data_IF_048319507999
#
_entry.id   IF_048319507999
#
_cell.length_a   1.000
_cell.length_b   1.000
_cell.length_c   1.000
_cell.angle_alpha   90.00
_cell.angle_beta   90.00
_cell.angle_gamma   90.00
#
_symmetry.space_group_name_H-M   'P 1'
#
loop_
_entity.id
_entity.type
_entity.pdbx_description
1 polymer ?
#
# COMPACT_ATOMS: atom_id res chain seq x y z
N UNK A 1 -1.28 -39.18 10.72
CA UNK A 1 0.42 -39.40 11.33
C UNK A 1 0.42 -38.91 12.78
N UNK A 2 0.67 -39.61 13.29
CA UNK A 2 1.00 -38.97 15.44
C UNK A 2 2.17 -38.10 15.40
N UNK A 3 1.95 -37.43 16.14
CA UNK A 3 2.95 -36.34 16.29
C UNK A 3 3.92 -36.92 17.43
N UNK A 4 4.92 -36.74 17.82
CA UNK A 4 5.61 -37.08 19.14
C UNK A 4 4.96 -37.10 19.90
N UNK A 5 5.69 -37.57 21.55
CA UNK A 5 4.90 -37.39 22.69
C UNK A 5 5.59 -36.08 22.98
N UNK A 6 4.85 -35.07 23.38
CA UNK A 6 4.96 -33.59 24.15
C UNK A 6 5.38 -32.64 22.86
N UNK A 7 4.79 -32.99 21.91
CA UNK A 7 4.82 -31.70 20.72
C UNK A 7 3.35 -30.99 20.97
N UNK A 8 3.38 -29.61 21.05
CA UNK A 8 2.88 -28.44 21.61
C UNK A 8 2.44 -28.34 20.11
N UNK A 9 1.06 -28.03 19.78
CA UNK A 9 -0.41 -27.52 19.53
C UNK A 9 -0.12 -25.61 20.13
N UNK A 10 -0.32 -24.71 19.35
CA UNK A 10 -0.90 -23.89 20.21
C UNK A 10 -1.41 -22.71 19.06
N UNK A 11 -1.30 -21.61 19.72
CA UNK A 11 -2.03 -19.99 18.97
C UNK A 11 -1.06 -19.29 19.02
N UNK A 12 -0.30 -17.98 18.17
CA UNK A 12 0.13 -16.58 18.26
C UNK A 12 -0.73 -15.47 17.98
N UNK A 13 -0.25 -14.90 18.81
CA UNK A 13 -1.23 -13.19 18.32
C UNK A 13 0.68 -12.22 18.31
N UNK A 14 0.21 -11.12 17.77
CA UNK A 14 1.33 -10.16 17.63
C UNK A 14 0.34 -8.81 18.66
N UNK A 15 0.89 -7.76 19.96
CA UNK A 15 0.47 -6.89 20.47
C UNK A 15 -0.06 -5.96 19.31
N UNK A 16 0.57 -5.10 18.43
CA UNK A 16 0.42 -4.25 17.43
C UNK A 16 -1.11 -4.70 17.10
N UNK A 17 -1.15 -5.92 16.58
CA UNK A 17 -2.37 -6.51 15.87
C UNK A 17 -3.39 -7.03 16.58
N UNK A 18 -3.72 -6.82 18.04
CA UNK A 18 -4.96 -7.75 18.64
C UNK A 18 -5.20 -6.54 19.76
N UNK A 19 -4.11 -5.64 20.34
CA UNK A 19 -4.77 -4.60 21.20
C UNK A 19 -4.67 -3.54 20.61
N UNK A 20 -5.90 -2.89 21.56
CA UNK A 20 -6.37 -1.57 20.89
C UNK A 20 -5.30 -0.41 20.97
N UNK A 21 -5.15 0.57 20.06
CA UNK A 21 -4.92 1.90 20.20
C UNK A 21 -4.79 2.82 21.08
N UNK A 22 -3.73 2.96 21.62
CA UNK A 22 -3.15 4.02 22.86
C UNK A 22 -2.15 5.63 22.42
N UNK A 23 -3.27 6.25 22.77
CA UNK A 23 -2.39 7.69 21.98
C UNK A 23 -1.05 8.42 22.85
N UNK A 24 -1.61 7.55 23.96
CA UNK A 24 -0.22 7.24 25.26
C UNK A 24 0.65 6.78 24.93
N UNK A 25 1.06 5.99 24.68
CA UNK A 25 1.81 4.96 24.38
C UNK A 25 2.00 4.42 22.94
N UNK A 26 2.04 5.65 21.99
CA UNK A 26 1.92 5.09 20.25
C UNK A 26 3.43 4.39 20.17
N UNK A 27 3.61 3.22 18.97
CA UNK A 27 4.74 2.82 18.38
C UNK A 27 4.80 2.87 17.01
N UNK A 28 6.09 2.94 16.48
CA UNK A 28 6.40 3.29 15.13
C UNK A 28 5.05 3.10 13.97
N UNK A 29 4.62 1.84 14.29
CA UNK A 29 3.71 1.69 13.20
C UNK A 29 2.49 2.02 13.27
N UNK A 30 1.85 2.37 14.33
CA UNK A 30 0.98 3.76 14.48
C UNK A 30 1.26 4.86 13.88
N UNK A 31 2.68 5.22 13.82
CA UNK A 31 2.72 6.52 13.23
C UNK A 31 2.55 6.62 12.27
N UNK A 32 3.54 5.14 11.22
CA UNK A 32 3.28 5.17 10.07
C UNK A 32 2.34 4.83 9.63
N UNK A 33 1.47 3.95 9.59
CA UNK A 33 -0.12 3.93 9.30
C UNK A 33 -0.60 5.17 8.98
N UNK A 34 -0.61 6.27 10.00
CA UNK A 34 -0.87 7.79 9.46
C UNK A 34 -0.01 8.39 8.30
N UNK A 35 1.37 7.96 8.48
CA UNK A 35 2.04 8.88 7.55
C UNK A 35 1.64 7.96 6.20
N UNK A 36 1.57 6.99 5.84
CA UNK A 36 1.02 5.98 4.87
C UNK A 36 -0.69 6.24 4.32
N UNK A 37 -1.24 6.53 4.88
CA UNK A 37 -2.51 6.83 5.12
C UNK A 37 -3.21 5.45 5.08
N UNK A 38 -2.51 4.62 6.00
CA UNK A 38 -3.01 3.02 5.77
C UNK A 38 -4.47 3.56 7.02
N UNK A 39 -5.14 1.98 7.15
CA UNK A 39 -5.78 1.63 7.85
C UNK A 39 -5.10 1.60 9.57
N UNK A 40 -5.81 2.57 10.40
CA UNK A 40 -5.08 2.95 11.93
C UNK A 40 -5.73 1.60 12.55
N UNK A 41 -4.96 1.10 13.36
CA UNK A 41 -5.34 -0.44 14.11
C UNK A 41 -6.84 -0.41 15.34
N UNK A 42 -6.80 1.15 14.93
CA UNK A 42 -8.14 0.90 16.11
C UNK A 42 -8.35 0.25 17.72
N UNK A 43 -8.92 -0.38 17.48
CA UNK A 43 -9.56 -1.35 18.87
C UNK A 43 -8.92 -2.85 18.62
N UNK A 44 -8.40 -2.83 17.46
CA UNK A 44 -7.90 -4.40 16.84
C UNK A 44 -9.28 -5.31 16.93
N UNK A 45 -9.03 -6.51 17.97
CA UNK A 45 -9.68 -7.36 18.69
C UNK A 45 -9.74 -7.28 19.98
N UNK A 46 -9.31 -6.16 20.97
CA UNK A 46 -9.06 -5.36 22.22
C UNK A 46 -8.40 -6.59 23.12
N UNK A 47 -7.55 -7.54 22.68
CA UNK A 47 -6.84 -8.28 23.40
C UNK A 47 -6.35 -7.78 24.80
N UNK A 48 -6.09 -6.77 24.63
CA UNK A 48 -5.71 -6.24 26.26
C UNK A 48 -6.37 -6.33 27.48
N UNK A 49 -7.92 -5.92 27.14
CA UNK A 49 -9.02 -5.83 27.90
C UNK A 49 -10.08 -7.35 27.96
N UNK A 50 -9.77 -8.49 26.80
CA UNK A 50 -10.33 -9.39 26.83
C UNK A 50 -9.52 -10.16 26.61
N UNK A 51 -8.16 -10.36 26.90
CA UNK A 51 -7.22 -11.87 26.24
C UNK A 51 -7.44 -12.86 27.41
N UNK A 52 -8.37 -12.69 28.85
CA UNK A 52 -8.97 -14.04 29.28
C UNK A 52 -9.93 -15.05 28.74
N UNK A 53 -10.94 -14.13 27.47
CA UNK A 53 -11.76 -15.12 26.58
C UNK A 53 -10.72 -15.31 25.07
N UNK A 54 -10.21 -14.93 24.92
CA UNK A 54 -9.25 -15.52 23.94
C UNK A 54 -8.05 -16.71 23.92
N UNK A 55 -7.50 -16.38 25.68
CA UNK A 55 -6.87 -17.28 26.14
C UNK A 55 -8.13 -18.92 26.66
N UNK A 56 -9.09 -18.68 26.74
CA UNK A 56 -9.93 -19.74 27.49
C UNK A 56 -10.66 -20.07 25.94
N UNK A 57 -10.28 -19.49 24.81
CA UNK A 57 -11.03 -20.11 23.59
C UNK A 57 -9.80 -20.97 22.94
N UNK A 58 -8.40 -20.67 23.29
CA UNK A 58 -7.31 -21.19 23.06
C UNK A 58 -7.21 -22.85 23.57
N UNK A 59 -7.68 -22.70 24.89
CA UNK A 59 -7.54 -23.73 25.62
C UNK A 59 -8.84 -24.46 25.61
N UNK A 60 -9.64 -23.77 24.91
CA UNK A 60 -10.78 -25.29 24.69
C UNK A 60 -10.80 -25.78 23.02
N UNK A 61 -10.03 -25.21 22.12
CA UNK A 61 -9.22 -26.08 21.19
C UNK A 61 -8.26 -27.08 21.40
N UNK A 62 -7.89 -26.82 22.66
CA UNK A 62 -6.84 -28.08 22.94
C UNK A 62 -5.83 -28.01 22.77
N UNK A 63 -5.35 -26.27 22.73
CA UNK A 63 -3.80 -25.99 22.81
C UNK A 63 -2.59 -26.30 24.03
N UNK A 64 -1.92 -26.24 24.28
CA UNK A 64 -0.88 -26.64 24.83
C UNK A 64 -0.47 -25.35 25.21
N UNK A 65 0.11 -24.51 24.23
CA UNK A 65 1.21 -23.39 24.11
C UNK A 65 0.24 -22.09 23.74
N UNK A 66 0.46 -20.97 23.89
CA UNK A 66 -0.23 -19.93 23.45
C UNK A 66 1.49 -18.93 23.60
N UNK A 67 1.55 -18.17 21.91
CA UNK A 67 2.69 -17.57 22.05
C UNK A 67 2.17 -15.88 22.12
N UNK A 68 2.23 -14.93 22.90
CA UNK A 68 2.23 -13.66 22.59
C UNK A 68 3.00 -12.37 22.49
N UNK A 69 3.29 -11.46 21.37
CA UNK A 69 3.96 -10.28 22.53
C UNK A 69 3.81 -9.01 22.98
N UNK A 70 4.82 -8.76 24.16
CA UNK A 70 4.86 -7.26 24.70
C UNK A 70 5.02 -6.64 23.80
N UNK A 71 4.43 -4.74 24.06
CA UNK A 71 4.16 -3.77 23.28
C UNK A 71 5.39 -3.08 24.06
N UNK A 72 6.39 -2.69 23.35
CA UNK A 72 7.46 -2.15 23.93
C UNK A 72 7.28 -1.01 23.94
N UNK A 73 6.32 -0.24 23.38
CA UNK A 73 6.19 0.77 23.98
C UNK A 73 5.58 1.17 24.47
N UNK A 74 4.26 0.36 25.59
CA UNK A 74 3.52 0.22 26.44
C UNK A 74 5.01 0.30 28.07
N UNK A 75 5.46 -0.64 27.57
CA UNK A 75 6.46 -1.47 28.49
C UNK A 75 7.66 -0.43 29.00
N UNK A 76 8.27 0.43 28.12
CA UNK A 76 9.04 1.85 28.35
C UNK A 76 8.67 2.98 27.25
N UNK A 77 7.12 3.79 28.16
CA UNK A 77 7.29 4.98 27.03
C UNK A 77 8.10 5.80 26.63
N UNK A 78 9.01 6.37 27.36
CA UNK A 78 10.14 7.18 27.71
C UNK A 78 11.07 6.06 27.78
N UNK A 79 12.74 6.63 26.88
CA UNK A 79 13.85 5.81 27.49
C UNK A 79 14.50 5.99 29.30
N UNK A 80 14.50 4.48 29.65
CA UNK A 80 14.51 4.08 31.03
C UNK A 80 13.66 4.50 31.77
N UNK A 81 12.43 5.27 31.46
CA UNK A 81 11.31 4.69 32.32
C UNK A 81 9.91 3.63 32.19
N UNK A 82 10.12 2.67 32.76
CA UNK A 82 9.53 1.25 32.84
C UNK A 82 8.39 1.66 33.08
N UNK A 83 6.96 1.37 32.83
CA UNK A 83 5.92 1.55 33.28
C UNK A 83 5.25 -0.27 34.03
N UNK A 84 5.51 0.00 35.68
CA UNK A 84 4.96 -0.57 36.38
C UNK A 84 3.58 -1.90 35.70
N UNK A 85 2.59 -0.38 35.87
CA UNK A 85 1.63 -1.28 35.14
C UNK A 85 1.61 -2.01 33.99
N UNK A 86 2.38 -1.64 32.58
CA UNK A 86 1.89 -2.50 31.79
C UNK A 86 2.86 -3.69 31.98
N UNK A 87 3.63 -4.02 32.34
CA UNK A 87 4.65 -4.93 33.00
C UNK A 87 3.65 -5.83 34.25
N UNK A 88 2.89 -5.47 35.06
CA UNK A 88 1.81 -6.04 35.52
C UNK A 88 0.58 -6.63 34.80
N UNK A 89 0.54 -5.99 33.93
CA UNK A 89 -0.33 -6.23 32.69
C UNK A 89 -0.12 -7.69 31.94
N UNK A 90 0.71 -7.48 31.27
CA UNK A 90 1.64 -8.46 30.53
C UNK A 90 1.56 -9.65 31.38
N UNK A 91 2.43 -10.00 32.79
CA UNK A 91 2.14 -10.98 33.75
C UNK A 91 0.93 -11.59 34.05
N UNK A 92 -0.37 -10.56 34.21
CA UNK A 92 -1.19 -11.24 34.45
C UNK A 92 -1.61 -11.87 33.22
N UNK A 93 -1.72 -11.79 32.01
CA UNK A 93 -1.73 -12.25 30.92
C UNK A 93 -1.04 -13.27 30.74
N UNK A 94 0.24 -13.35 31.01
CA UNK A 94 1.53 -14.56 31.29
C UNK A 94 0.82 -15.91 32.19
N UNK A 95 0.09 -15.27 33.61
CA UNK A 95 -0.44 -16.10 34.13
C UNK A 95 -1.73 -16.64 34.04
N UNK A 96 -2.26 -16.13 33.02
CA UNK A 96 -4.03 -16.06 33.12
C UNK A 96 -3.65 -17.41 32.09
N UNK A 97 -2.88 -17.46 30.34
CA UNK A 97 -2.07 -18.93 30.10
C UNK A 97 -2.31 -19.95 30.96
N UNK A 98 -1.06 -19.82 32.07
CA UNK A 98 -0.70 -21.01 33.00
C UNK A 98 -1.84 -21.63 33.28
N UNK A 99 -2.57 -20.36 34.18
CA UNK A 99 -4.01 -21.14 34.65
C UNK A 99 -4.87 -22.21 33.80
N UNK A 100 -4.71 -21.66 32.59
CA UNK A 100 -5.31 -23.10 31.42
C UNK A 100 -4.45 -24.19 31.36
N UNK A 101 -3.25 -24.28 32.23
CA UNK A 101 -2.31 -24.82 32.08
C UNK A 101 -1.67 -24.92 30.32
N UNK A 102 -1.37 -24.14 30.29
CA UNK A 102 -0.89 -24.23 28.35
C UNK A 102 0.60 -23.33 28.87
N UNK A 103 1.91 -23.75 27.90
CA UNK A 103 2.65 -23.28 27.83
C UNK A 103 2.77 -21.84 28.00
N UNK A 104 3.71 -20.60 28.15
CA UNK A 104 3.74 -19.43 27.36
C UNK A 104 5.02 -19.36 26.95
N UNK A 105 4.81 -18.50 25.81
CA UNK A 105 5.88 -18.13 25.04
C UNK A 105 5.71 -16.46 24.44
N UNK A 106 7.08 -15.94 24.64
CA UNK A 106 6.93 -14.58 24.86
C UNK A 106 7.94 -14.20 23.56
N UNK A 107 7.16 -13.45 23.09
CA UNK A 107 7.88 -12.56 21.86
C UNK A 107 7.90 -11.05 22.26
N UNK A 108 9.44 -10.99 22.19
CA UNK A 108 9.86 -9.32 22.91
C UNK A 108 9.65 -8.22 21.87
N UNK A 109 10.05 -8.42 20.51
CA UNK A 109 10.07 -7.44 19.48
C UNK A 109 9.43 -8.16 17.70
N UNK A 110 8.20 -7.55 17.75
CA UNK A 110 7.33 -8.22 16.70
C UNK A 110 6.90 -7.39 15.82
N UNK A 111 8.08 -6.35 15.17
CA UNK A 111 7.56 -5.36 14.26
C UNK A 111 7.35 -3.78 14.93
N UNK A 112 7.35 -3.91 15.87
CA UNK A 112 6.80 -2.40 16.58
C UNK A 112 7.81 -2.30 17.51
N UNK A 113 8.16 -1.01 17.76
CA UNK A 113 9.09 -0.46 19.00
C UNK A 113 8.57 0.96 19.46
N UNK A 114 9.09 1.81 20.10
CA UNK A 114 8.49 3.06 20.96
C UNK A 114 9.23 3.97 19.66
N UNK A 115 8.54 5.10 19.37
CA UNK A 115 8.82 5.94 18.65
C UNK A 115 9.77 6.85 19.09
N UNK A 116 10.48 6.95 20.24
CA UNK A 116 11.27 7.65 21.29
C UNK A 116 12.69 6.94 20.73
N UNK A 117 12.78 5.39 20.38
CA UNK A 117 13.58 4.98 19.78
C UNK A 117 13.98 5.07 18.16
N UNK A 118 13.11 5.29 17.68
CA UNK A 118 13.34 5.63 16.84
C UNK A 118 13.98 7.23 16.14
N UNK A 119 13.27 7.84 16.86
CA UNK A 119 13.25 9.74 16.92
C UNK A 119 14.66 9.78 17.85
N UNK A 120 15.04 9.31 18.74
CA UNK A 120 16.06 10.06 19.38
C UNK A 120 17.36 9.35 19.49
N UNK A 121 17.49 7.61 19.04
CA UNK A 121 18.39 6.77 18.61
C UNK A 121 18.58 6.32 17.52
N UNK A 122 18.03 6.81 16.50
CA UNK A 122 18.17 6.22 15.64
C UNK A 122 17.32 4.65 14.87
N UNK A 123 16.90 4.53 15.52
CA UNK A 123 16.02 2.91 15.83
C UNK A 123 16.52 1.54 15.65
N UNK A 124 16.46 0.86 15.35
CA UNK A 124 17.17 -0.18 14.88
C UNK A 124 18.85 -0.61 14.63
N UNK A 125 18.89 0.32 13.24
CA UNK A 125 19.92 0.94 13.23
C UNK A 125 21.10 1.96 13.83
N UNK A 126 20.63 2.56 14.59
CA UNK A 126 21.23 2.97 15.99
C UNK A 126 22.32 2.62 17.03
N UNK A 127 24.05 2.87 17.09
CA UNK A 127 24.41 1.87 17.86
C UNK A 127 24.35 1.81 18.93
N UNK A 128 23.17 2.62 19.83
CA UNK A 128 22.32 2.53 21.17
C UNK A 128 21.51 1.16 21.23
N UNK A 129 20.80 1.00 19.81
CA UNK A 129 19.38 0.11 19.81
C UNK A 129 20.15 -1.61 20.23
N UNK A 130 21.11 -2.10 20.22
CA UNK A 130 21.15 -3.49 20.89
C UNK A 130 21.77 -3.76 22.24
N UNK A 131 22.51 -2.63 23.32
CA UNK A 131 21.98 -2.17 24.40
C UNK A 131 20.42 -1.88 25.15
N UNK A 132 19.92 -1.06 24.24
CA UNK A 132 18.55 -0.60 24.58
C UNK A 132 17.58 -1.71 24.66
N UNK A 133 17.69 -2.76 23.62
CA UNK A 133 16.93 -4.03 23.51
C UNK A 133 16.97 -4.28 24.53
N UNK A 134 18.50 -4.82 25.17
CA UNK A 134 18.81 -5.97 25.81
C UNK A 134 18.44 -5.18 27.60
N UNK A 135 18.58 -3.89 27.68
CA UNK A 135 17.55 -3.39 28.62
C UNK A 135 16.69 -3.66 29.06
N UNK A 136 15.58 -3.87 27.83
CA UNK A 136 14.28 -4.12 27.63
C UNK A 136 14.23 -5.45 28.07
N UNK A 137 14.72 -6.53 27.66
CA UNK A 137 14.98 -8.07 27.49
C UNK A 137 14.70 -8.04 29.07
N UNK A 138 15.89 -7.52 29.69
CA UNK A 138 16.44 -7.78 31.37
C UNK A 138 15.10 -7.13 32.30
N UNK A 139 14.25 -6.34 31.88
CA UNK A 139 13.25 -5.67 32.93
C UNK A 139 12.17 -6.46 32.78
N UNK A 140 11.86 -7.59 31.25
CA UNK A 140 10.61 -7.95 31.14
C UNK A 140 11.07 -9.40 31.63
N UNK A 141 12.37 -9.60 31.57
CA UNK A 141 12.71 -10.73 31.92
C UNK A 141 12.59 -11.08 33.42
N UNK A 142 12.87 -9.86 34.19
CA UNK A 142 12.87 -9.77 35.40
C UNK A 142 11.05 -10.01 36.69
N UNK A 143 10.30 -9.08 35.58
CA UNK A 143 9.13 -9.31 36.11
C UNK A 143 8.47 -10.48 35.79
N UNK A 144 8.31 -11.22 34.49
CA UNK A 144 7.75 -12.60 33.98
C UNK A 144 8.88 -13.50 33.94
N UNK A 145 9.86 -13.56 34.62
CA UNK A 145 11.21 -15.03 33.82
C UNK A 145 10.66 -16.04 34.84
N UNK A 146 9.62 -15.94 35.75
CA UNK A 146 9.82 -17.36 35.93
C UNK A 146 7.77 -18.13 35.55
N UNK A 147 7.53 -16.93 34.98
CA UNK A 147 6.14 -17.34 34.34
C UNK A 147 6.51 -17.82 32.86
N UNK A 148 7.48 -17.31 32.24
CA UNK A 148 7.89 -17.53 30.71
C UNK A 148 8.53 -18.76 30.45
N UNK A 149 7.74 -19.49 29.67
CA UNK A 149 8.31 -21.46 29.28
C UNK A 149 9.62 -20.77 28.31
N UNK A 150 9.10 -20.28 27.08
CA UNK A 150 9.57 -19.93 26.02
C UNK A 150 10.17 -18.27 25.35
N UNK A 151 11.26 -18.06 25.01
CA UNK A 151 11.54 -16.46 24.72
C UNK A 151 12.28 -16.25 23.57
N UNK A 152 11.29 -15.66 22.74
CA UNK A 152 11.88 -15.12 21.33
C UNK A 152 11.98 -13.61 21.72
N UNK A 153 13.56 -13.39 20.97
CA UNK A 153 13.31 -12.13 21.34
C UNK A 153 13.08 -11.19 20.09
N UNK A 154 13.40 -11.67 18.49
CA UNK A 154 12.79 -10.87 17.17
C UNK A 154 12.01 -11.79 16.40
N UNK A 155 10.71 -11.43 16.23
CA UNK A 155 9.99 -12.18 15.37
C UNK A 155 10.27 -12.07 13.90
N UNK A 156 10.73 -12.60 13.19
CA UNK A 156 10.80 -12.72 11.65
C UNK A 156 12.00 -11.89 11.26
N UNK A 157 13.02 -11.43 11.47
CA UNK A 157 13.99 -10.85 11.83
C UNK A 157 14.82 -10.25 9.84
N UNK A 158 14.73 -11.00 9.33
CA UNK A 158 14.80 -10.42 7.80
C UNK A 158 13.67 -9.63 7.37
N UNK A 159 12.71 -9.46 7.49
CA UNK A 159 11.58 -8.99 7.36
C UNK A 159 11.85 -7.76 7.33
N UNK A 160 12.29 -7.15 8.88
CA UNK A 160 12.91 -5.96 9.11
C UNK A 160 13.62 -5.02 7.90
N UNK A 161 14.41 -6.07 6.56
CA UNK A 161 14.91 -5.13 5.97
C UNK A 161 14.00 -4.65 5.27
N UNK A 162 12.75 -4.87 5.30
CA UNK A 162 11.95 -4.18 3.80
C UNK A 162 11.59 -2.86 4.60
N UNK A 163 12.26 -2.67 5.90
CA UNK A 163 11.94 -1.36 6.45
C UNK A 163 13.04 -0.09 5.68
N UNK A 164 13.94 -0.58 5.09
CA UNK A 164 15.20 0.54 5.35
C UNK A 164 15.34 -0.21 3.47
N UNK A 165 15.05 -1.15 2.54
CA UNK A 165 14.71 -1.22 1.11
C UNK A 165 13.83 -1.29 0.64
N UNK A 166 13.93 -0.67 -0.17
CA UNK A 166 12.55 -0.66 -1.35
C UNK A 166 12.84 -0.56 -2.98
N UNK A 167 12.26 -1.40 -4.06
CA UNK A 167 12.72 -0.85 -5.33
C UNK A 167 12.66 0.50 -5.35
N UNK A 168 13.15 1.08 -6.72
CA UNK A 168 12.63 2.05 -7.50
C UNK A 168 11.22 2.37 -7.44
N UNK A 169 10.77 1.47 -8.18
CA UNK A 169 9.18 1.62 -8.58
C UNK A 169 8.83 1.11 -7.16
N UNK A 170 8.87 1.38 -6.01
CA UNK A 170 8.09 1.11 -4.57
C UNK A 170 7.88 2.41 -4.67
N UNK A 171 6.60 3.40 -4.34
CA UNK A 171 6.20 4.58 -3.99
C UNK A 171 6.44 4.46 -2.38
N UNK A 172 6.68 3.55 -1.79
CA UNK A 172 6.93 3.32 -0.06
C UNK A 172 7.63 1.95 -0.16
N UNK A 173 8.32 2.28 1.85
CA UNK A 173 8.46 1.10 2.15
C UNK A 173 7.64 0.25 2.48
N UNK A 174 7.77 -1.25 2.37
CA UNK A 174 6.65 -2.25 2.56
C UNK A 174 6.67 -2.22 4.45
N UNK A 175 7.81 -1.59 5.07
CA UNK A 175 7.13 -1.48 6.64
C UNK A 175 7.70 -0.35 7.32
N UNK A 176 7.61 0.17 8.25
CA UNK A 176 8.86 1.40 8.81
C UNK A 176 9.98 0.91 9.13
N UNK A 177 11.20 2.03 9.72
CA UNK A 177 10.63 3.28 9.37
C UNK A 177 10.80 3.91 8.17
N UNK A 178 11.35 3.17 6.67
CA UNK A 178 11.58 4.15 5.74
C UNK A 178 12.70 4.60 5.59
N UNK A 179 13.21 5.12 5.08
CA UNK A 179 14.29 5.94 4.74
C UNK A 179 14.36 7.21 3.55
N UNK A 180 14.60 8.49 3.90
CA UNK A 180 14.54 10.11 3.42
C UNK A 180 14.50 9.74 2.25
N UNK A 181 13.40 10.89 1.64
CA UNK A 181 13.37 10.95 0.22
C UNK A 181 15.03 10.87 -0.15
N UNK A 182 15.19 10.71 -1.67
CA UNK A 182 16.03 10.67 -2.47
C UNK A 182 17.36 9.70 -1.69
N UNK A 183 17.02 9.03 -1.02
CA UNK A 183 18.00 7.65 -0.35
C UNK A 183 18.32 7.09 -1.71
N UNK A 184 19.64 6.65 -1.70
CA UNK A 184 20.20 5.75 -3.04
C UNK A 184 20.28 4.54 -2.45
N UNK A 185 21.16 4.25 -3.58
CA UNK A 185 20.95 2.28 -3.20
C UNK A 185 21.84 2.02 -2.34
N UNK A 186 22.91 2.79 -2.31
CA UNK A 186 24.49 2.89 -1.45
C UNK A 186 23.69 3.67 0.37
N UNK A 187 22.64 4.48 -0.15
CA UNK A 187 22.05 4.92 1.77
C UNK A 187 21.21 3.52 2.22
N UNK A 188 20.54 2.52 1.38
CA UNK A 188 19.43 2.02 1.58
C UNK A 188 20.84 0.56 1.92
N UNK A 189 21.89 0.70 1.26
CA UNK A 189 22.66 -0.58 1.66
C UNK A 189 23.68 -0.42 2.80
N UNK A 190 23.71 0.99 2.84
CA UNK A 190 24.20 1.21 4.36
C UNK A 190 23.71 0.59 6.13
N UNK A 191 21.99 1.56 5.31
CA UNK A 191 21.31 0.87 6.59
C UNK A 191 20.76 -0.08 7.14
N UNK A 192 20.89 -1.32 5.97
CA UNK A 192 21.01 -2.46 6.10
C UNK A 192 22.03 -3.53 6.32
N UNK A 193 23.50 -2.69 6.13
CA UNK A 193 24.62 -2.97 6.54
C UNK A 193 24.65 -2.30 8.08
N UNK A 194 24.32 -1.61 8.54
CA UNK A 194 23.84 -1.47 9.71
C UNK A 194 22.96 -2.18 10.72
N UNK A 195 21.67 -2.35 10.42
CA UNK A 195 20.82 -3.19 10.83
C UNK A 195 21.16 -4.79 10.98
N UNK A 196 21.44 -5.33 10.44
CA UNK A 196 22.05 -6.90 10.87
C UNK A 196 22.38 -6.71 11.88
N UNK A 197 24.19 -6.55 11.64
CA UNK A 197 25.04 -6.43 12.74
C UNK A 197 24.01 -6.02 14.36
N UNK A 198 23.65 -5.07 13.86
CA UNK A 198 22.19 -4.63 15.50
C UNK A 198 21.56 -5.57 15.91
N UNK A 199 20.97 -6.40 15.04
CA UNK A 199 20.12 -7.46 15.19
C UNK A 199 20.44 -8.71 15.38
N UNK A 200 21.75 -9.12 15.56
CA UNK A 200 22.38 -9.80 15.92
C UNK A 200 23.11 -9.78 17.30
N UNK A 201 23.97 -8.91 17.39
CA UNK A 201 23.57 -7.96 18.58
C UNK A 201 22.97 -7.96 20.14
N UNK A 202 22.08 -7.27 19.63
CA UNK A 202 20.73 -7.06 20.00
C UNK A 202 19.90 -8.72 20.80
N UNK A 203 20.12 -9.22 19.90
CA UNK A 203 19.60 -11.20 20.11
C UNK A 203 20.69 -11.52 21.27
N UNK A 204 21.86 -11.39 20.99
CA UNK A 204 22.89 -12.38 21.81
C UNK A 204 22.94 -11.51 22.99
N UNK A 205 22.69 -9.52 23.79
CA UNK A 205 22.49 -9.25 24.93
C UNK A 205 21.39 -9.79 25.04
N UNK A 206 20.23 -9.64 24.84
CA UNK A 206 18.99 -9.88 25.15
C UNK A 206 18.58 -11.29 25.83
N UNK A 207 19.02 -12.78 25.04
CA UNK A 207 19.33 -13.77 25.48
C UNK A 207 20.78 -13.76 26.83
N UNK A 208 21.17 -12.99 26.46
CA UNK A 208 22.34 -13.19 27.50
C UNK A 208 21.63 -12.17 29.27
N UNK A 209 20.98 -11.46 29.31
CA UNK A 209 20.20 -10.58 30.13
C UNK A 209 19.00 -11.63 30.73
N UNK A 210 18.36 -12.46 29.64
CA UNK A 210 16.86 -13.50 29.86
C UNK A 210 17.35 -14.23 30.56
N UNK A 211 19.23 -15.08 30.58
CA UNK A 211 19.62 -15.95 31.08
C UNK A 211 20.69 -15.26 32.68
N UNK A 212 20.60 -14.01 32.60
CA UNK A 212 20.92 -13.18 33.70
C UNK A 212 19.79 -13.73 35.10
N UNK A 213 18.65 -13.56 34.62
CA UNK A 213 17.39 -13.49 35.38
C UNK A 213 16.85 -15.19 35.70
N UNK A 214 16.85 -16.27 34.65
CA UNK A 214 16.42 -17.64 35.05
C UNK A 214 17.67 -18.13 33.72
N UNK A 215 18.51 -18.96 34.20
CA UNK A 215 19.73 -19.70 33.83
C UNK A 215 18.87 -21.05 32.65
N UNK A 216 17.82 -21.36 32.98
CA UNK A 216 16.98 -22.58 32.35
C UNK A 216 16.05 -21.76 31.27
N UNK A 217 16.03 -20.69 31.08
CA UNK A 217 15.19 -20.12 30.11
C UNK A 217 15.56 -20.32 28.70
N UNK A 218 14.34 -20.91 27.82
CA UNK A 218 15.11 -21.39 26.50
C UNK A 218 14.44 -19.87 25.86
N UNK A 219 15.76 -19.24 24.74
CA UNK A 219 15.84 -18.17 24.40
C UNK A 219 16.29 -18.53 22.52
N UNK A 220 15.68 -18.31 21.46
CA UNK A 220 15.70 -18.00 20.50
C UNK A 220 14.99 -17.12 19.69
N UNK A 221 15.28 -17.25 18.17
CA UNK A 221 14.14 -16.38 17.11
C UNK A 221 13.22 -16.90 16.51
N UNK A 222 12.35 -16.54 15.99
CA UNK A 222 11.37 -16.58 15.38
C UNK A 222 11.67 -16.52 13.45
N UNK A 223 12.75 -17.54 12.93
CA UNK A 223 13.01 -17.09 11.25
C UNK A 223 11.72 -17.25 10.72
N UNK A 224 11.25 -16.25 9.24
CA UNK A 224 10.77 -16.92 7.88
C UNK A 224 11.74 -17.68 7.37
N UNK A 225 11.22 -19.11 7.27
CA UNK A 225 11.82 -19.91 6.71
C UNK A 225 10.98 -19.99 5.38
N UNK A 226 11.50 -19.81 4.04
CA UNK A 226 10.57 -19.92 3.08
C UNK A 226 10.59 -21.60 2.26
N UNK A 227 10.84 -22.64 3.60
CA UNK A 227 10.73 -24.03 2.54
C UNK A 227 11.98 -24.84 2.49
N UNK A 228 12.90 -24.01 1.97
CA UNK A 228 14.28 -25.24 1.49
C UNK A 228 14.96 -25.21 2.61
N UNK A 229 15.39 -26.85 2.07
CA UNK A 229 16.70 -27.27 3.50
C UNK A 229 17.58 -26.74 2.94
N UNK A 230 18.39 -26.05 4.12
CA UNK A 230 19.54 -25.38 3.80
C UNK A 230 20.50 -25.58 3.10
N UNK A 231 20.45 -26.58 2.55
CA UNK A 231 21.79 -27.10 1.16
C UNK A 231 21.35 -26.91 0.24
N UNK A 232 19.77 -26.95 -0.11
CA UNK A 232 19.47 -26.57 -1.28
C UNK A 232 18.86 -24.95 -1.30
N UNK A 233 18.51 -24.50 -0.08
CA UNK A 233 18.95 -23.14 0.21
C UNK A 233 20.56 -22.32 -0.02
N UNK A 234 21.27 -23.03 -0.15
CA UNK A 234 22.84 -22.60 -0.28
C UNK A 234 23.26 -22.54 -1.79
N UNK A 235 22.45 -23.81 -2.53
CA UNK A 235 22.39 -23.90 -3.47
C UNK A 235 21.90 -22.77 -4.62
N UNK A 236 20.60 -22.80 -4.66
CA UNK A 236 19.81 -21.55 -4.87
C UNK A 236 20.52 -20.24 -4.52
N UNK A 237 21.02 -19.62 -4.01
CA UNK A 237 21.63 -18.60 -3.22
C UNK A 237 23.30 -18.32 -4.01
N UNK A 238 23.27 -19.41 -4.08
CA UNK A 238 24.67 -19.65 -5.04
C UNK A 238 24.65 -19.52 -5.84
N UNK A 239 23.86 -19.91 -6.89
CA UNK A 239 23.30 -19.54 -8.05
C UNK A 239 22.47 -18.68 -8.35
N UNK A 240 21.90 -17.93 -7.94
CA UNK A 240 21.32 -16.60 -7.48
C UNK A 240 22.65 -15.51 -7.38
N UNK A 241 23.40 -15.70 -6.90
CA UNK A 241 24.18 -14.38 -6.73
C UNK A 241 25.52 -15.00 -7.91
N UNK A 242 25.54 -15.82 -8.23
CA UNK A 242 26.38 -16.47 -9.51
C UNK A 242 25.89 -16.31 -10.95
N UNK A 243 24.59 -15.74 -10.65
CA UNK A 243 24.02 -15.78 -12.33
C UNK A 243 23.93 -14.63 -12.77
N UNK A 244 24.78 -14.13 -13.95
CA UNK A 244 24.33 -12.75 -14.43
C UNK A 244 23.14 -11.88 -14.40
N UNK A 245 22.96 -10.71 -13.86
CA UNK A 245 22.20 -9.77 -13.17
C UNK A 245 21.12 -9.86 -14.16
N UNK A 246 20.89 -10.03 -15.07
CA UNK A 246 19.95 -10.16 -16.56
C UNK A 246 19.23 -11.50 -15.77
N UNK A 247 19.32 -11.98 -15.50
CA UNK A 247 18.36 -14.04 -15.78
C UNK A 247 17.31 -13.46 -14.48
N UNK A 248 18.15 -12.88 -13.17
CA UNK A 248 17.09 -13.33 -11.89
C UNK A 248 16.34 -11.67 -11.88
N UNK A 249 16.61 -10.62 -12.65
CA UNK A 249 15.30 -9.98 -12.74
C UNK A 249 13.99 -10.49 -13.46
N UNK A 250 14.23 -11.58 -14.20
CA UNK A 250 13.15 -12.49 -14.94
C UNK A 250 12.25 -12.50 -14.15
N UNK A 251 12.48 -13.24 -12.99
CA UNK A 251 11.61 -14.05 -11.37
C UNK A 251 10.61 -13.03 -10.86
N UNK A 252 10.87 -11.92 -10.42
CA UNK A 252 10.27 -11.08 -9.71
C UNK A 252 9.12 -10.23 -10.20
N UNK A 253 9.94 -10.28 -11.87
CA UNK A 253 8.66 -9.75 -12.96
C UNK A 253 7.16 -10.56 -13.26
N UNK A 254 7.15 -11.27 -13.24
CA UNK A 254 5.90 -12.89 -13.55
C UNK A 254 4.38 -12.67 -12.77
N UNK A 255 4.52 -11.80 -11.94
CA UNK A 255 2.74 -11.49 -10.96
C UNK A 255 2.81 -10.13 -11.08
N UNK A 256 2.12 -9.99 -12.23
CA UNK A 256 1.18 -8.55 -12.34
C UNK A 256 1.79 -8.20 -13.44
N UNK A 257 1.47 -7.77 -14.36
CA UNK A 257 1.41 -6.98 -15.77
C UNK A 257 1.37 -5.50 -15.57
N UNK A 258 2.60 -5.01 -15.20
CA UNK A 258 2.84 -3.54 -15.26
C UNK A 258 3.45 -3.27 -16.53
N UNK A 259 2.85 -3.04 -17.33
CA UNK A 259 3.87 -2.43 -18.82
C UNK A 259 4.73 -1.20 -18.20
N UNK A 260 5.73 -2.10 -18.48
CA UNK A 260 7.43 -1.38 -18.24
C UNK A 260 7.31 -1.05 -19.97
N UNK A 261 6.78 0.28 -20.28
CA UNK A 261 7.05 1.08 -21.48
C UNK A 261 8.63 1.89 -21.13
N UNK A 262 9.57 0.90 -20.87
CA UNK A 262 10.48 2.31 -20.64
C UNK A 262 10.98 3.33 -21.94
N UNK A 263 10.79 4.29 -22.42
CA UNK A 263 11.17 5.31 -23.22
C UNK A 263 9.97 6.42 -23.25
N UNK A 264 10.12 7.25 -23.00
CA UNK A 264 9.49 8.32 -23.79
C UNK A 264 8.13 9.03 -23.37
N UNK A 265 7.48 8.43 -22.23
CA UNK A 265 6.12 9.09 -21.86
C UNK A 265 6.47 10.14 -20.89
N UNK A 266 5.89 11.41 -21.70
CA UNK A 266 5.90 12.60 -20.60
C UNK A 266 4.15 12.37 -19.96
N UNK A 267 3.47 11.65 -20.61
CA UNK A 267 2.00 12.21 -20.39
C UNK A 267 1.69 10.84 -20.69
N UNK A 268 0.09 10.54 -19.74
CA UNK A 268 -0.46 9.32 -19.91
C UNK A 268 -1.92 10.05 -20.17
N UNK A 269 -3.03 9.97 -20.97
CA UNK A 269 -4.20 10.31 -20.76
C UNK A 269 -5.44 9.48 -20.68
N UNK A 270 -5.80 8.97 -20.39
CA UNK A 270 -6.57 7.72 -20.20
C UNK A 270 -8.05 8.13 -19.43
N UNK A 271 -8.88 7.11 -19.92
CA UNK A 271 -10.40 6.98 -19.08
C UNK A 271 -10.41 6.13 -18.11
N UNK A 272 -10.90 6.32 -16.85
CA UNK A 272 -10.83 5.35 -15.82
C UNK A 272 -11.91 4.91 -15.78
N UNK A 273 -12.30 3.55 -15.05
CA UNK A 273 -13.52 3.27 -14.46
C UNK A 273 -13.33 2.66 -12.87
N UNK A 274 -14.12 3.52 -12.34
CA UNK A 274 -13.85 3.40 -10.62
C UNK A 274 -14.29 1.82 -10.38
N UNK A 275 -13.30 1.52 -9.84
CA UNK A 275 -14.00 0.03 -9.26
C UNK A 275 -13.64 -0.19 -8.06
N UNK A 276 -14.58 -0.68 -7.21
CA UNK A 276 -14.47 -1.17 -5.86
C UNK A 276 -12.98 -1.27 -4.73
N UNK A 277 -12.21 -2.08 -5.72
CA UNK A 277 -10.78 -2.56 -6.15
C UNK A 277 -9.76 -1.96 -5.72
N UNK A 278 -9.56 -0.55 -6.97
CA UNK A 278 -8.15 0.04 -6.88
C UNK A 278 -7.81 0.92 -5.72
N UNK A 279 -8.93 1.48 -4.89
CA UNK A 279 -8.17 1.99 -3.34
C UNK A 279 -6.72 3.68 -4.16
N UNK A 280 -7.09 3.79 -5.31
CA UNK A 280 -6.16 4.66 -5.79
C UNK A 280 -6.72 5.90 -5.45
N UNK A 281 -5.99 6.95 -4.56
CA UNK A 281 -6.17 8.23 -4.46
C UNK A 281 -6.14 8.36 -5.94
N UNK A 282 -7.15 8.98 -6.96
CA UNK A 282 -6.79 10.09 -7.86
C UNK A 282 -7.24 11.46 -7.64
N UNK A 283 -6.55 12.44 -8.50
CA UNK A 283 -7.57 13.69 -8.04
C UNK A 283 -8.81 13.30 -8.87
N UNK A 284 -9.90 14.50 -8.62
CA UNK A 284 -11.02 14.47 -9.05
C UNK A 284 -10.80 14.15 -10.92
N UNK A 285 -11.65 13.47 -11.53
CA UNK A 285 -11.34 13.47 -12.77
C UNK A 285 -11.18 14.55 -13.21
N UNK A 286 -10.34 15.04 -14.47
CA UNK A 286 -10.03 16.15 -14.61
C UNK A 286 -11.05 16.57 -15.80
N UNK A 287 -12.07 15.72 -16.44
CA UNK A 287 -12.74 15.62 -17.08
C UNK A 287 -13.50 14.34 -17.13
N UNK A 288 -14.66 15.30 -17.27
CA UNK A 288 -16.20 14.44 -17.39
C UNK A 288 -16.76 14.47 -18.48
N UNK A 289 -16.60 13.30 -19.52
CA UNK A 289 -17.51 13.43 -20.70
C UNK A 289 -18.04 12.77 -20.77
N UNK A 290 -18.47 11.94 -21.89
CA UNK A 290 -19.54 10.87 -22.27
C UNK A 290 -19.59 10.30 -23.59
N UNK A 291 -20.05 9.37 -24.01
CA UNK A 291 -20.35 8.84 -25.25
C UNK A 291 -21.10 10.16 -25.62
N UNK A 292 -20.96 10.31 -27.30
CA UNK A 292 -21.44 10.98 -27.74
C UNK A 292 -21.94 10.97 -29.57
N UNK A 293 -22.68 11.56 -30.45
CA UNK A 293 -23.09 10.81 -31.92
C UNK A 293 -22.78 12.54 -32.32
N UNK A 294 -21.84 12.25 -33.26
CA UNK A 294 -21.11 13.29 -33.97
C UNK A 294 -22.48 13.06 -35.70
N UNK A 295 -22.67 13.99 -36.68
CA UNK A 295 -23.21 14.05 -37.50
C UNK A 295 -22.87 15.00 -38.49
N UNK A 296 -22.43 15.17 -39.80
CA UNK A 296 -22.81 16.00 -41.06
C UNK A 296 -23.52 17.36 -40.30
N UNK A 297 -23.01 18.67 -40.79
CA UNK A 297 -23.87 19.67 -40.02
C UNK A 297 -24.97 19.65 -40.80
N UNK A 298 -24.92 19.46 -42.55
CA UNK A 298 -26.45 19.19 -43.34
C UNK A 298 -27.47 18.13 -42.48
N UNK A 299 -27.18 17.38 -41.40
CA UNK A 299 -27.79 16.04 -41.59
C UNK A 299 -28.98 16.58 -41.04
N UNK A 300 -30.18 16.55 -41.27
CA UNK A 300 -31.76 16.89 -41.14
C UNK A 300 -32.12 16.21 -39.96
N UNK A 301 -32.19 15.00 -39.36
CA UNK A 301 -32.49 14.87 -37.74
C UNK A 301 -32.25 15.18 -36.66
N UNK A 302 -32.89 15.27 -35.93
CA UNK A 302 -33.19 15.98 -34.54
C UNK A 302 -32.13 15.37 -33.08
N UNK A 303 -32.70 14.07 -33.27
CA UNK A 303 -32.80 13.21 -32.04
C UNK A 303 -31.96 11.78 -32.48
N UNK A 304 -31.39 11.07 -31.64
CA UNK A 304 -31.19 9.82 -31.88
C UNK A 304 -32.10 8.67 -32.50
N UNK A 305 -32.91 9.16 -32.52
CA UNK A 305 -34.60 8.28 -33.02
C UNK A 305 -34.61 8.10 -34.72
N UNK A 306 -33.92 9.18 -34.87
CA UNK A 306 -33.71 9.68 -36.78
C UNK A 306 -32.56 8.70 -37.08
N UNK A 307 -31.94 7.90 -36.27
CA UNK A 307 -30.57 7.21 -36.83
C UNK A 307 -30.91 5.69 -36.99
N UNK A 308 -32.55 5.74 -36.92
CA UNK A 308 -33.49 4.65 -37.13
C UNK A 308 -32.97 4.05 -38.99
N UNK A 309 -32.51 2.54 -38.84
CA UNK A 309 -32.55 2.06 -40.00
C UNK A 309 -31.11 2.55 -41.27
N UNK A 310 -30.35 3.91 -39.96
CA UNK A 310 -29.29 4.68 -40.54
C UNK A 310 -28.18 4.01 -40.82
N UNK A 311 -26.75 3.93 -41.27
CA UNK A 311 -25.56 3.64 -40.83
C UNK A 311 -24.85 4.20 -39.85
N UNK A 312 -24.51 3.73 -38.89
CA UNK A 312 -23.66 4.22 -37.80
C UNK A 312 -22.11 3.79 -37.28
N UNK A 313 -21.08 4.27 -37.87
CA UNK A 313 -19.81 4.34 -37.80
C UNK A 313 -19.59 4.29 -35.72
N UNK A 314 -19.31 2.74 -35.57
CA UNK A 314 -18.91 3.05 -34.24
C UNK A 314 -17.30 2.29 -33.34
N UNK A 315 -16.98 3.31 -32.77
CA UNK A 315 -15.13 3.32 -32.40
C UNK A 315 -15.08 1.63 -31.71
N UNK A 316 -14.36 0.64 -32.21
CA UNK A 316 -13.98 -0.64 -31.57
C UNK A 316 -12.75 -0.78 -30.86
N UNK A 317 -12.58 0.56 -30.06
CA UNK A 317 -11.39 0.15 -29.16
C UNK A 317 -11.76 1.74 -27.97
N UNK A 318 -11.07 1.39 -27.11
CA UNK A 318 -12.14 2.37 -26.04
C UNK A 318 -12.77 1.67 -24.75
N UNK A 319 -13.22 3.11 -23.80
CA UNK A 319 -13.64 2.43 -22.44
C UNK A 319 -15.42 2.38 -22.98
N UNK A 320 -16.00 1.01 -22.72
CA UNK A 320 -17.24 0.60 -23.29
C UNK A 320 -17.25 0.35 -24.65
N UNK A 321 -16.89 -0.23 -25.32
CA UNK A 321 -16.79 -0.16 -26.96
C UNK A 321 -18.27 -1.06 -27.31
N UNK A 322 -18.94 -1.51 -26.46
CA UNK A 322 -20.35 -1.97 -26.63
C UNK A 322 -21.21 -0.66 -26.41
N UNK A 323 -21.22 0.48 -26.05
CA UNK A 323 -21.98 1.09 -24.97
C UNK A 323 -23.92 1.50 -25.94
N UNK A 324 -23.06 1.45 -27.56
CA UNK A 324 -23.79 1.88 -28.59
C UNK A 324 -24.85 0.83 -28.71
N UNK A 325 -24.83 -0.14 -28.16
CA UNK A 325 -26.26 -1.00 -28.16
C UNK A 325 -27.44 -0.52 -26.82
N UNK A 326 -27.05 0.24 -25.80
CA UNK A 326 -27.83 0.61 -25.03
C UNK A 326 -28.20 1.89 -25.69
N UNK A 327 -27.19 2.90 -26.42
CA UNK A 327 -27.73 4.37 -26.78
C UNK A 327 -28.51 4.34 -27.90
N UNK A 328 -27.94 3.46 -29.28
CA UNK A 328 -28.02 3.52 -30.12
C UNK A 328 -29.95 2.89 -30.81
N UNK A 329 -30.63 3.21 -31.69
CA UNK A 329 -31.51 2.35 -32.50
C UNK A 329 -30.91 1.26 -32.56
N UNK A 330 -32.07 -0.37 -32.07
CA UNK A 330 -31.61 -1.27 -32.70
C UNK A 330 -31.39 -1.30 -34.57
N UNK A 331 -32.19 -0.99 -34.70
CA UNK A 331 -32.90 -0.86 -36.33
C UNK A 331 -31.38 -0.73 -36.99
N UNK A 332 -30.81 0.31 -36.51
CA UNK A 332 -29.52 1.28 -37.26
C UNK A 332 -28.59 0.43 -37.54
N UNK A 333 -27.83 0.16 -38.63
CA UNK A 333 -26.74 -0.87 -38.85
C UNK A 333 -25.55 -0.21 -38.72
N UNK A 334 -24.46 -0.85 -37.94
CA UNK A 334 -23.06 -0.44 -37.38
C UNK A 334 -21.96 -0.95 -38.18
N UNK A 335 -21.10 -0.16 -38.36
CA UNK A 335 -19.53 -0.15 -38.82
C UNK A 335 -18.60 -0.11 -38.01
N UNK A 336 -17.88 -1.08 -37.35
CA UNK A 336 -16.96 -0.50 -36.66
C UNK A 336 -15.59 -0.02 -37.15
N UNK A 337 -15.16 1.15 -36.42
CA UNK A 337 -13.78 1.60 -36.93
C UNK A 337 -12.78 1.70 -35.73
N UNK A 338 -11.59 0.97 -36.48
CA UNK A 338 -9.88 1.29 -35.53
C UNK A 338 -10.04 2.09 -34.71
N UNK A 339 -10.46 3.30 -34.97
CA UNK A 339 -10.02 4.98 -34.85
C UNK A 339 -10.89 6.10 -34.71
N UNK A 340 -10.62 7.02 -34.10
CA UNK A 340 -11.42 8.01 -34.30
C UNK A 340 -11.45 9.43 -35.78
N UNK A 341 -10.05 8.79 -36.41
CA UNK A 341 -9.96 9.51 -37.49
C UNK A 341 -10.54 8.84 -38.93
N UNK A 342 -10.52 7.26 -38.76
CA UNK A 342 -11.31 6.73 -39.71
C UNK A 342 -12.51 6.67 -40.06
N UNK A 343 -13.32 6.68 -38.76
CA UNK A 343 -14.89 7.24 -38.62
C UNK A 343 -15.33 8.75 -39.38
N UNK A 344 -14.35 9.23 -38.91
CA UNK A 344 -14.03 10.83 -39.07
C UNK A 344 -14.53 10.88 -40.71
N UNK A 345 -13.81 10.59 -41.23
CA UNK A 345 -12.94 10.44 -42.69
C UNK A 345 -14.21 10.09 -43.55
N UNK A 346 -14.82 8.43 -43.07
CA UNK A 346 -16.33 8.00 -43.13
C UNK A 346 -17.53 8.44 -43.47
N UNK A 347 -17.41 9.62 -42.22
CA UNK A 347 -18.61 10.49 -42.00
C UNK A 347 -18.73 11.82 -42.87
N UNK A 348 -17.78 12.03 -43.19
CA UNK A 348 -17.57 13.11 -44.28
C UNK A 348 -17.76 12.73 -45.48
N UNK A 349 -17.06 11.34 -45.88
CA UNK A 349 -17.62 10.76 -47.35
C UNK A 349 -19.30 10.21 -47.34
N UNK A 350 -19.56 10.51 -46.40
CA UNK A 350 -21.10 10.28 -46.43
C UNK A 350 -21.37 8.48 -46.62
N UNK A 351 -20.25 7.76 -46.07
CA UNK A 351 -20.17 6.24 -46.19
C UNK A 351 -20.73 5.88 -44.72
N UNK A 352 -21.20 6.27 -43.68
CA UNK A 352 -21.93 6.46 -42.70
C UNK A 352 -22.37 8.42 -42.12
N UNK A 353 -23.91 7.93 -41.92
CA UNK A 353 -24.69 8.91 -41.71
C UNK A 353 -24.05 9.44 -40.16
N UNK A 354 -23.62 8.85 -39.31
CA UNK A 354 -23.28 9.35 -37.44
C UNK A 354 -22.29 8.70 -37.28
N UNK A 355 -21.30 8.94 -36.47
CA UNK A 355 -20.45 8.47 -35.78
C UNK A 355 -20.60 8.48 -34.30
N UNK A 356 -20.92 7.36 -33.24
CA UNK A 356 -20.65 6.99 -32.33
C UNK A 356 -19.68 6.63 -31.45
N UNK A 357 -19.28 7.93 -30.43
CA UNK A 357 -17.88 7.02 -29.48
C UNK A 357 -17.88 8.43 -28.35
N UNK A 358 -16.37 8.78 -27.81
CA UNK A 358 -16.51 9.63 -26.89
C UNK A 358 -16.14 10.93 -27.62
N UNK A 359 -17.25 11.62 -26.68
CA UNK A 359 -17.28 13.07 -27.00
C UNK A 359 -15.74 13.96 -27.07
N UNK A 360 -14.90 13.78 -26.53
CA UNK A 360 -13.56 14.22 -26.34
C UNK A 360 -12.85 14.23 -27.41
N UNK A 361 -12.62 12.47 -27.98
CA UNK A 361 -11.81 12.38 -28.92
C UNK A 361 -12.84 12.72 -30.65
N UNK A 362 -14.26 12.79 -30.42
CA UNK A 362 -15.29 13.28 -31.71
C UNK A 362 -15.00 14.64 -31.89
N UNK A 363 -14.74 15.50 -31.06
CA UNK A 363 -14.89 16.73 -31.20
C UNK A 363 -14.71 17.53 -32.19
N UNK A 364 -15.70 18.47 -32.97
CA UNK A 364 -14.28 18.90 -34.07
C UNK A 364 -14.17 20.19 -33.63
N UNK A 365 -12.49 20.10 -33.78
CA UNK A 365 -12.13 21.57 -33.39
C UNK A 365 -12.50 23.11 -33.53
N UNK A 366 -12.64 23.81 -33.41
CA UNK A 366 -13.08 25.36 -33.97
C UNK A 366 -13.53 25.60 -35.33
N UNK A 367 -11.98 25.04 -36.01
CA UNK A 367 -12.33 25.43 -37.51
C UNK A 367 -12.83 24.20 -38.32
N UNK A 368 -13.72 23.25 -38.21
CA UNK A 368 -14.40 22.38 -38.39
C UNK A 368 -16.17 22.54 -38.94
N UNK A 369 -16.60 23.40 -39.18
CA UNK A 369 -17.96 23.81 -39.34
C UNK A 369 -18.91 22.59 -40.25
N UNK A 370 -18.05 21.62 -40.66
CA UNK A 370 -18.64 20.58 -41.45
C UNK A 370 -19.47 19.53 -40.47
N UNK A 371 -19.70 19.93 -39.01
CA UNK A 371 -20.01 18.59 -38.36
C UNK A 371 -20.29 19.36 -37.17
N UNK A 372 -21.53 18.89 -36.76
CA UNK A 372 -22.24 19.15 -35.26
C UNK A 372 -22.54 17.80 -34.86
N UNK A 373 -22.60 17.84 -32.82
CA UNK A 373 -23.25 16.80 -32.28
C UNK A 373 -24.73 16.50 -32.41
N UNK A 374 -24.78 15.42 -32.41
CA UNK A 374 -26.38 15.30 -32.36
C UNK A 374 -27.33 14.65 -30.80
N UNK A 375 -26.19 14.07 -30.58
CA UNK A 375 -26.46 13.69 -28.80
C UNK A 375 -24.67 13.50 -28.14
N UNK A 376 -25.02 14.10 -26.72
CA UNK A 376 -23.72 14.43 -25.67
C UNK A 376 -24.32 13.62 -24.50
N UNK A 377 -23.17 13.46 -23.56
CA UNK A 377 -22.86 12.68 -22.35
C UNK A 377 -24.17 11.70 -22.10
N UNK A 378 -24.04 10.56 -23.60
CA UNK A 378 -24.84 9.92 -23.25
C UNK A 378 -24.31 8.32 -21.94
N UNK A 379 -23.34 8.95 -21.61
CA UNK A 379 -22.86 8.16 -20.36
C UNK A 379 -22.16 9.11 -19.61
N UNK A 380 -20.77 8.43 -18.60
CA UNK A 380 -20.68 9.63 -17.70
C UNK A 380 -19.00 8.97 -18.14
N UNK A 381 -18.52 9.61 -18.63
CA UNK A 381 -16.68 9.05 -18.64
C UNK A 381 -16.33 10.19 -18.13
N UNK A 382 -15.35 9.39 -17.16
CA UNK A 382 -14.18 9.90 -16.16
C UNK A 382 -12.66 9.81 -16.47
N UNK A 383 -12.11 10.76 -17.35
CA UNK A 383 -10.72 11.33 -17.78
C UNK A 383 -9.61 11.60 -16.66
N UNK A 384 -8.76 10.69 -16.25
CA UNK A 384 -7.44 11.12 -15.37
C UNK A 384 -6.11 11.41 -16.16
N UNK A 385 -5.02 12.81 -16.08
CA UNK A 385 -4.38 12.97 -16.51
C UNK A 385 -2.88 12.15 -15.16
N UNK A 386 -1.52 11.49 -16.19
CA UNK A 386 -1.02 11.28 -14.81
C UNK A 386 0.96 11.66 -15.92
N UNK A 387 1.14 12.38 -14.64
CA UNK A 387 2.06 12.96 -15.04
C UNK A 387 3.90 12.32 -13.66
N UNK A 388 5.14 12.51 -14.44
CA UNK A 388 5.84 12.10 -12.87
C UNK A 388 5.72 13.41 -11.80
N UNK A 389 6.07 12.75 -10.76
CA UNK A 389 6.03 13.27 -9.42
C UNK A 389 6.85 14.59 -9.55
N UNK A 390 6.37 15.53 -9.07
CA UNK A 390 7.72 16.92 -8.90
C UNK A 390 7.65 17.96 -10.35
N UNK A 391 6.50 17.38 -11.73
CA UNK A 391 6.62 17.64 -13.07
C UNK A 391 5.25 18.65 -12.88
N UNK A 392 5.60 19.97 -12.59
CA UNK A 392 4.72 20.95 -12.26
C UNK A 392 4.28 21.64 -13.46
N UNK A 393 5.46 21.87 -14.02
CA UNK A 393 5.67 22.59 -15.54
C UNK A 393 4.34 21.78 -16.38
N UNK A 394 4.51 20.55 -16.07
CA UNK A 394 3.77 19.69 -17.28
C UNK A 394 2.31 19.73 -16.65
N UNK A 395 1.99 19.74 -15.34
CA UNK A 395 0.67 19.48 -15.01
C UNK A 395 -0.20 21.32 -15.03
N UNK A 396 0.41 22.10 -15.43
CA UNK A 396 0.30 23.49 -15.45
C UNK A 396 0.08 23.32 -17.14
N UNK A 397 0.86 22.81 -17.82
CA UNK A 397 0.44 22.88 -19.23
C UNK A 397 -1.09 22.04 -19.83
N UNK A 398 -1.04 20.90 -18.74
CA UNK A 398 -2.30 20.11 -19.00
C UNK A 398 -3.47 20.74 -18.34
N UNK A 399 -3.45 21.91 -17.34
CA UNK A 399 -4.50 22.36 -16.99
C UNK A 399 -4.84 23.43 -17.69
N UNK A 400 -4.22 23.93 -18.63
CA UNK A 400 -3.82 24.96 -19.69
C UNK A 400 -4.85 24.20 -20.62
N UNK A 401 -4.46 23.06 -21.16
CA UNK A 401 -5.33 22.57 -22.41
C UNK A 401 -6.69 22.17 -21.81
N UNK A 402 -6.77 22.06 -20.40
CA UNK A 402 -7.87 21.38 -20.25
C UNK A 402 -9.15 22.99 -20.11
N UNK A 403 -8.49 23.96 -19.71
CA UNK A 403 -9.17 25.27 -19.84
C UNK A 403 -9.92 25.69 -21.10
N UNK A 404 -8.76 25.27 -21.94
CA UNK A 404 -9.35 25.49 -23.65
C UNK A 404 -10.17 24.87 -23.76
N UNK A 405 -10.09 23.67 -23.42
CA UNK A 405 -11.22 23.04 -24.32
C UNK A 405 -12.52 23.10 -23.47
N UNK A 406 -12.72 23.16 -22.00
CA UNK A 406 -13.90 23.50 -21.49
C UNK A 406 -14.31 24.82 -22.11
N UNK A 407 -13.91 25.88 -22.50
CA UNK A 407 -14.34 26.93 -23.24
C UNK A 407 -14.38 26.30 -24.54
N UNK A 408 -14.57 25.19 -25.35
CA UNK A 408 -15.30 24.75 -26.42
C UNK A 408 -16.38 23.93 -26.46
N UNK A 409 -16.32 23.73 -24.87
CA UNK A 409 -18.06 22.74 -25.15
C UNK A 409 -19.30 23.63 -24.38
N UNK A 410 -19.94 24.01 -24.93
CA UNK A 410 -21.29 24.24 -24.36
C UNK A 410 -22.13 23.49 -23.25
N UNK A 411 -22.47 24.10 -21.79
CA UNK A 411 -22.65 23.23 -21.29
C UNK A 411 -21.80 22.59 -19.86
N UNK A 412 -20.64 22.68 -20.10
CA UNK A 412 -19.21 22.01 -19.45
C UNK A 412 -18.93 23.18 -18.45
N UNK A 413 -19.75 24.25 -18.01
CA UNK A 413 -19.34 25.17 -16.87
C UNK A 413 -19.88 24.53 -15.26
N UNK A 414 -18.35 24.02 -14.97
CA UNK A 414 -18.40 23.82 -13.51
C UNK A 414 -18.58 24.91 -13.25
N UNK A 415 -19.32 25.38 -12.10
CA UNK A 415 -19.77 26.47 -11.17
C UNK A 415 -18.50 27.07 -10.59
N UNK A 416 -17.89 28.13 -10.32
CA UNK A 416 -16.91 29.21 -9.86
C UNK A 416 -15.57 28.84 -10.82
N UNK A 417 -15.07 29.98 -11.14
CA UNK A 417 -13.49 29.67 -11.35
C UNK A 417 -12.54 29.16 -10.17
N UNK A 418 -12.65 27.77 -10.05
CA UNK A 418 -12.06 27.52 -8.64
C UNK A 418 -11.17 26.35 -9.07
N UNK A 419 -9.67 26.84 -9.04
CA UNK A 419 -8.64 25.55 -8.53
C UNK A 419 -8.38 24.76 -9.64
N UNK A 420 -6.93 24.25 -9.49
CA UNK A 420 -6.06 23.35 -10.42
C UNK A 420 -6.62 22.31 -10.53
N UNK A 421 -7.23 21.65 -12.03
CA UNK A 421 -8.12 20.44 -12.26
C UNK A 421 -7.49 19.34 -11.96
N UNK A 422 -5.37 19.66 -12.28
CA UNK A 422 -4.56 18.35 -11.57
C UNK A 422 -4.03 19.18 -10.65
N UNK A 423 -4.20 18.55 -9.59
CA UNK A 423 -3.44 18.38 -8.23
C UNK A 423 -2.20 17.94 -7.77
N UNK A 424 -1.11 18.28 -7.27
CA UNK A 424 0.10 16.69 -7.30
C UNK A 424 -0.39 16.10 -6.07
N UNK A 425 -0.42 14.81 -6.65
CA UNK A 425 -1.00 14.09 -5.69
C UNK A 425 -0.13 13.79 -4.29
N UNK A 426 -0.11 13.98 -2.73
CA UNK A 426 0.75 13.79 -2.03
C UNK A 426 1.28 12.52 -2.27
N UNK A 427 2.95 12.21 -2.07
CA UNK A 427 3.38 11.77 -2.18
C UNK A 427 3.65 10.75 -0.39
N UNK A 428 3.27 9.53 -0.19
CA UNK A 428 3.91 9.06 0.82
C UNK A 428 5.09 9.47 1.58
N UNK A 429 4.78 10.07 3.13
CA UNK A 429 6.25 9.83 3.65
C UNK A 429 6.84 9.11 4.56
N UNK A 430 8.19 8.61 4.45
CA UNK A 430 8.93 7.80 5.11
C UNK A 430 8.13 8.59 7.07
N UNK A 431 8.40 7.74 7.48
CA UNK A 431 8.55 7.78 9.32
C UNK A 431 9.36 8.80 9.66
N UNK A 432 10.79 8.56 8.85
CA UNK A 432 12.28 9.07 9.54
C UNK A 432 11.50 10.75 8.65
N UNK A 433 11.01 10.75 7.85
CA UNK A 433 10.80 12.48 7.21
C UNK A 433 9.82 13.07 8.28
N UNK A 434 8.76 12.40 8.54
CA UNK A 434 7.84 13.08 10.06
C UNK A 434 8.56 13.10 11.05
N UNK A 435 9.23 12.19 11.52
CA UNK A 435 10.01 12.39 12.85
C UNK A 435 11.54 13.50 12.76
N UNK A 436 11.79 13.55 11.90
CA UNK A 436 12.53 15.23 11.04
C UNK A 436 11.73 16.65 10.72
N UNK A 437 10.51 16.16 11.21
CA UNK A 437 9.70 17.75 11.13
C UNK A 437 10.16 18.37 9.64
N UNK A 438 9.43 16.93 9.25
CA UNK A 438 9.24 17.60 7.57
C UNK A 438 8.00 17.19 7.15
N UNK A 439 7.06 18.91 6.70
CA UNK A 439 6.12 19.10 6.47
C UNK A 439 5.68 19.35 5.14
N UNK A 440 4.88 18.52 4.04
CA UNK A 440 4.37 19.35 3.37
C UNK A 440 2.66 19.52 3.45
N UNK A 441 2.60 20.15 3.72
CA UNK A 441 0.88 20.92 3.55
C UNK A 441 0.14 20.40 4.14
N UNK A 442 0.22 19.30 5.14
CA UNK A 442 -0.94 18.20 5.74
C UNK A 442 -1.47 19.35 6.94
N UNK A 443 -2.92 19.63 6.36
CA UNK A 443 -3.20 19.95 7.60
C UNK A 443 -3.89 18.61 8.70
N UNK A 444 -3.08 17.94 8.72
CA UNK A 444 -3.23 16.65 9.52
C UNK A 444 -2.53 16.21 10.71
N UNK A 445 -2.10 17.47 11.68
CA UNK A 445 -1.95 17.87 12.84
C UNK A 445 -2.86 18.11 13.70
#
# INVERSE_FOLDING_TARGET
MAFPRGFLFGTANADHQVEAHDPAHEDVWDVWERCQGLTPRGRATDFANRYEEDIAAAAAMGCKLFRFSTAWARVEPEEGHFSPEALAHYRKVAKCIRGHGMKVMLTLHHFVWPVWLERDRGGMIGKKFPNLFARYADRVAEEMGDVVDYWITFNEPSQLTFGFIKPWWQNRYYMPPGLPMGSDVDAEAEAVGKLIPNLFKAHARARMAIKGRRLDAQVGVNPLVTGFPTWLQMLMDFGACHRGMTEALFKFTTKGALVSERGDVDLVIGGVTAGDQTGMGTSDPYLRTGKAVLVASTYQGEDLASLADKKVGVIGVGNQPDGWKRDLPESSTKRIFPNYSAAREALRAGEVEAVYGDAFFLNPRRSETAFRFLAKRLSDEAYVAVAPHGHRQLLRRVNRAIAAFQEEIPGTKQTEASENVAEEAPRPMSLREVLAGETHGAEWL
#
